data_IF_035435081631
#
_entry.id   IF_035435081631
#
_cell.length_a   1.000
_cell.length_b   1.000
_cell.length_c   1.000
_cell.angle_alpha   90.00
_cell.angle_beta   90.00
_cell.angle_gamma   90.00
#
_symmetry.space_group_name_H-M   'P 1'
#
loop_
_entity.id
_entity.type
_entity.pdbx_description
1 polymer ?
#
# COMPACT_ATOMS: atom_id res chain seq x y z
N UNK A 1 -6.53 -12.51 -30.00
CA UNK A 1 -5.94 -13.11 -28.80
C UNK A 1 -5.99 -11.99 -28.15
N UNK A 2 -5.16 -11.30 -28.16
CA UNK A 2 -4.35 -9.75 -27.69
C UNK A 2 -5.50 -9.41 -26.65
N UNK A 3 -7.03 -9.19 -26.50
CA UNK A 3 -7.70 -8.31 -25.44
C UNK A 3 -8.42 -9.87 -24.33
N UNK A 4 -8.12 -11.28 -24.85
CA UNK A 4 -8.16 -11.77 -23.96
C UNK A 4 -7.12 -12.26 -23.07
N UNK A 5 -5.83 -12.51 -23.26
CA UNK A 5 -4.75 -12.11 -22.23
C UNK A 5 -4.88 -10.78 -21.37
N UNK A 6 -4.94 -9.72 -22.01
CA UNK A 6 -5.07 -8.58 -21.39
C UNK A 6 -6.08 -8.61 -20.31
N UNK A 7 -7.24 -8.93 -20.39
CA UNK A 7 -8.71 -9.29 -19.65
C UNK A 7 -8.39 -10.39 -18.57
N UNK A 8 -7.59 -11.02 -18.77
CA UNK A 8 -7.07 -12.58 -17.68
C UNK A 8 -6.12 -11.76 -16.94
N UNK A 9 -5.52 -10.94 -17.45
CA UNK A 9 -4.24 -10.63 -16.75
C UNK A 9 -4.72 -9.13 -15.75
N UNK A 10 -5.66 -8.69 -16.26
CA UNK A 10 -6.08 -7.29 -15.02
C UNK A 10 -7.33 -8.16 -14.05
N UNK A 11 -7.91 -9.23 -14.66
CA UNK A 11 -8.38 -10.09 -13.75
C UNK A 11 -7.54 -10.57 -12.18
N UNK A 12 -6.24 -11.30 -13.06
CA UNK A 12 -5.51 -11.91 -11.84
C UNK A 12 -4.55 -10.67 -11.07
N UNK A 13 -4.22 -9.74 -11.69
CA UNK A 13 -3.94 -8.48 -10.75
C UNK A 13 -4.90 -8.06 -9.92
N UNK A 14 -6.18 -7.84 -9.94
CA UNK A 14 -7.32 -6.87 -9.35
C UNK A 14 -7.32 -8.04 -8.09
N UNK A 15 -7.02 -9.37 -8.37
CA UNK A 15 -7.19 -10.69 -7.27
C UNK A 15 -6.10 -10.18 -6.36
N UNK A 16 -4.85 -9.87 -7.10
CA UNK A 16 -3.08 -9.87 -5.92
C UNK A 16 -3.59 -8.94 -5.04
N UNK A 17 -4.02 -7.24 -6.06
CA UNK A 17 -4.42 -6.21 -5.16
C UNK A 17 -4.71 -6.51 -3.96
N UNK A 18 -6.50 -6.98 -3.94
CA UNK A 18 -7.37 -7.45 -3.33
C UNK A 18 -6.78 -8.02 -1.98
N UNK A 19 -5.74 -8.66 -2.41
CA UNK A 19 -5.45 -9.83 -1.04
C UNK A 19 -4.63 -9.21 -0.49
N UNK A 20 -3.71 -7.96 -1.25
CA UNK A 20 -2.87 -7.20 -0.61
C UNK A 20 -3.43 -6.22 0.70
N UNK A 21 -4.43 -5.94 0.32
CA UNK A 21 -5.09 -4.98 0.94
C UNK A 21 -5.80 -5.10 1.91
N UNK A 22 -6.39 -6.84 1.73
CA UNK A 22 -6.79 -7.27 2.64
C UNK A 22 -5.71 -7.93 3.88
N UNK A 23 -4.46 -8.22 3.49
CA UNK A 23 -3.53 -8.21 4.68
C UNK A 23 -3.28 -7.15 5.12
N UNK A 24 -3.14 -6.28 4.67
CA UNK A 24 -2.72 -4.57 5.00
C UNK A 24 -3.30 -4.27 6.42
N UNK A 25 -5.18 -5.06 6.14
CA UNK A 25 -5.79 -5.54 7.26
C UNK A 25 -7.10 -3.99 8.06
N UNK A 26 -6.97 -3.84 8.88
CA UNK A 26 -8.59 -2.48 9.47
C UNK A 26 -8.12 -1.08 9.12
N UNK A 27 -6.54 -1.36 9.11
CA UNK A 27 -5.94 -0.02 9.18
C UNK A 27 -5.98 1.06 7.89
N UNK A 28 -6.45 0.67 6.69
CA UNK A 28 -6.68 1.35 5.34
C UNK A 28 -7.77 2.24 5.85
N UNK A 29 -9.09 1.72 6.74
CA UNK A 29 -10.69 2.24 6.29
C UNK A 29 -10.63 3.52 7.14
N UNK A 30 -9.58 3.14 8.39
CA UNK A 30 -10.16 4.09 9.88
C UNK A 30 -8.63 5.56 9.26
N UNK A 31 -7.74 5.36 8.86
CA UNK A 31 -6.69 6.12 8.79
C UNK A 31 -5.75 6.06 8.54
N UNK A 32 -5.63 6.45 6.37
CA UNK A 32 -4.81 5.84 5.34
C UNK A 32 -3.76 6.90 6.04
N UNK A 33 -2.10 6.07 6.50
CA UNK A 33 -1.03 6.75 6.68
C UNK A 33 -0.29 7.11 5.06
N UNK A 34 0.50 7.94 4.82
CA UNK A 34 1.21 8.39 3.94
C UNK A 34 1.82 7.44 3.34
N UNK A 35 2.61 6.62 4.12
CA UNK A 35 3.38 5.47 3.86
C UNK A 35 2.07 4.80 2.64
N UNK A 36 0.78 4.25 3.02
CA UNK A 36 0.00 3.55 2.50
C UNK A 36 -0.24 4.40 1.68
N UNK A 37 -0.61 5.49 1.15
CA UNK A 37 -0.91 5.82 -0.03
C UNK A 37 0.17 5.95 -0.95
N UNK A 38 1.36 5.98 -0.77
CA UNK A 38 2.67 5.81 -1.13
C UNK A 38 2.60 4.46 -2.24
N UNK A 39 2.44 3.44 -1.35
CA UNK A 39 2.37 2.17 -2.06
C UNK A 39 1.01 1.76 -2.82
N UNK A 40 -0.21 2.06 -2.55
CA UNK A 40 -1.32 2.64 -3.54
C UNK A 40 -0.88 2.62 -4.68
N UNK A 41 -0.20 3.58 -4.97
CA UNK A 41 0.26 4.20 -6.42
C UNK A 41 1.35 3.51 -7.03
N UNK A 42 2.54 3.27 -6.19
CA UNK A 42 3.26 2.51 -6.70
C UNK A 42 2.35 1.14 -7.04
N UNK A 43 1.64 0.53 -6.41
CA UNK A 43 0.95 -0.91 -6.48
C UNK A 43 0.38 -0.42 -8.40
N UNK A 44 -0.20 0.53 -8.25
CA UNK A 44 -1.02 1.08 -9.77
C UNK A 44 -0.44 0.80 -10.61
N UNK A 45 0.62 1.27 -10.31
CA UNK A 45 1.91 1.77 -11.61
C UNK A 45 2.16 0.38 -12.30
N UNK A 46 2.71 -0.17 -11.34
CA UNK A 46 2.98 -1.55 -11.71
C UNK A 46 2.00 -2.53 -12.09
N UNK A 47 0.85 -2.17 -11.78
CA UNK A 47 -0.37 -3.15 -12.83
C UNK A 47 -0.61 -2.51 -13.95
N UNK A 48 -0.43 -1.34 -13.92
CA UNK A 48 -0.66 -0.84 -15.22
C UNK A 48 0.31 -1.19 -16.12
N UNK A 49 1.47 -0.75 -16.06
CA UNK A 49 2.73 -1.83 -16.48
C UNK A 49 2.37 -3.46 -17.45
N UNK A 50 2.05 -3.97 -15.81
CA UNK A 50 2.04 -5.43 -16.28
C UNK A 50 0.67 -5.74 -17.39
N UNK A 51 -0.51 -4.93 -17.18
CA UNK A 51 -1.59 -5.28 -18.34
C UNK A 51 -1.12 -4.27 -19.69
N UNK A 52 -0.81 -3.34 -19.60
CA UNK A 52 0.03 -2.94 -21.57
C UNK A 52 1.23 -3.81 -21.59
N UNK A 53 1.99 -4.23 -21.18
CA UNK A 53 2.97 -4.44 -21.76
C UNK A 53 3.05 -6.40 -22.33
N UNK A 54 2.14 -6.75 -22.73
CA UNK A 54 1.88 -7.90 -23.01
C UNK A 54 3.16 -9.05 -23.55
N UNK A 55 4.03 -8.64 -24.00
CA UNK A 55 5.19 -8.98 -24.36
C UNK A 55 6.19 -9.53 -24.01
N UNK A 56 6.05 -9.08 -22.08
CA UNK A 56 7.32 -9.27 -21.02
C UNK A 56 6.32 -9.90 -20.38
N UNK A 57 6.86 -11.20 -19.98
CA UNK A 57 6.37 -12.14 -19.16
C UNK A 57 5.94 -11.46 -17.74
N UNK A 58 4.84 -11.52 -17.43
CA UNK A 58 3.95 -11.14 -15.79
C UNK A 58 4.94 -11.47 -14.45
N UNK A 59 5.53 -12.29 -14.34
CA UNK A 59 6.75 -12.28 -13.60
C UNK A 59 8.15 -11.36 -13.32
N UNK A 60 8.61 -10.55 -14.40
CA UNK A 60 8.84 -9.11 -14.23
C UNK A 60 8.22 -8.16 -13.06
N UNK A 61 6.62 -8.39 -13.54
CA UNK A 61 6.33 -7.36 -12.45
C UNK A 61 6.09 -7.64 -11.11
N UNK A 62 5.49 -8.98 -11.39
CA UNK A 62 5.19 -9.94 -10.17
C UNK A 62 5.92 -9.84 -8.98
N UNK A 63 6.96 -10.11 -9.07
CA UNK A 63 8.19 -10.46 -8.30
C UNK A 63 8.56 -8.87 -7.52
N UNK A 64 8.76 -7.86 -8.27
CA UNK A 64 9.10 -6.64 -7.51
C UNK A 64 7.44 -6.17 -6.75
N UNK A 65 6.64 -6.44 -7.47
CA UNK A 65 5.52 -5.94 -6.60
C UNK A 65 4.93 -7.21 -5.10
N UNK A 66 5.28 -8.33 -5.32
CA UNK A 66 5.24 -9.14 -4.22
C UNK A 66 6.32 -8.53 -3.32
N UNK A 67 7.79 -8.02 -3.69
CA UNK A 67 8.66 -7.52 -2.67
C UNK A 67 8.15 -6.30 -1.83
N UNK A 68 7.40 -5.36 -2.68
CA UNK A 68 6.69 -4.07 -2.51
C UNK A 68 5.96 -5.02 -0.74
N UNK A 69 5.16 -5.33 -1.51
CA UNK A 69 3.94 -6.12 -0.74
C UNK A 69 4.86 -6.41 0.90
N UNK A 70 5.72 -7.30 0.64
CA UNK A 70 6.25 -7.91 1.68
C UNK A 70 7.08 -6.32 2.73
N UNK A 71 7.85 -5.55 2.15
CA UNK A 71 8.61 -4.37 2.41
C UNK A 71 6.94 -3.59 3.53
N UNK A 72 6.06 -3.18 2.61
CA UNK A 72 5.42 -2.97 3.30
C UNK A 72 4.21 -3.22 4.51
N UNK A 73 4.06 -4.35 4.42
CA UNK A 73 3.48 -5.49 5.76
C UNK A 73 4.70 -5.26 7.10
N UNK A 74 5.99 -5.35 6.97
CA UNK A 74 7.15 -5.28 8.09
C UNK A 74 6.77 -3.81 7.72
N UNK A 75 6.92 -2.40 7.39
CA UNK A 75 6.60 -1.52 7.79
C UNK A 75 5.44 -0.88 8.62
N UNK A 76 4.43 -1.72 8.41
CA UNK A 76 3.07 -1.46 8.87
C UNK A 76 3.08 -2.39 10.76
N UNK A 77 3.71 -3.45 10.69
CA UNK A 77 3.84 -3.98 11.52
C UNK A 77 5.16 -3.12 12.68
N UNK A 78 6.00 -2.86 12.06
CA UNK A 78 6.96 -2.24 12.83
C UNK A 78 6.50 -0.79 13.07
N UNK A 79 5.49 0.18 12.54
CA UNK A 79 5.23 1.18 12.73
C UNK A 79 3.60 0.98 14.15
N UNK A 80 2.77 -0.11 14.09
CA UNK A 80 2.55 -0.65 15.43
C UNK A 80 2.97 -0.71 16.44
N UNK A 81 4.53 -1.56 16.00
CA UNK A 81 5.27 -1.99 17.34
C UNK A 81 6.08 -0.79 18.33
N UNK A 82 6.56 0.32 17.73
CA UNK A 82 7.34 1.24 17.68
C UNK A 82 6.68 2.79 17.12
N UNK A 83 6.04 3.13 18.89
CA UNK A 83 5.44 4.81 18.25
C UNK A 83 6.57 5.49 17.71
N UNK A 84 7.41 5.85 18.25
CA UNK A 84 9.09 6.54 18.29
C UNK A 84 8.87 6.76 16.40
N UNK A 85 8.73 5.29 15.82
CA UNK A 85 8.79 5.32 14.31
C UNK A 85 7.26 5.77 13.56
N UNK A 86 6.41 5.53 14.29
CA UNK A 86 5.12 6.14 13.79
C UNK A 86 5.53 7.44 13.40
N UNK A 87 6.16 7.91 14.80
CA UNK A 87 6.19 9.75 14.69
C UNK A 87 7.20 10.51 13.88
N UNK A 88 8.09 9.39 13.43
CA UNK A 88 9.52 10.16 12.39
C UNK A 88 8.40 10.01 11.26
N UNK A 89 7.62 9.14 10.87
CA UNK A 89 6.98 8.91 9.27
C UNK A 89 5.74 9.51 9.26
N UNK A 90 4.81 9.11 10.10
CA UNK A 90 3.40 10.21 9.85
C UNK A 90 3.70 11.33 10.76
N UNK A 91 4.57 11.33 11.53
CA UNK A 91 4.36 13.25 12.11
C UNK A 91 4.15 12.91 13.92
N UNK A 92 4.24 14.09 14.43
CA UNK A 92 3.78 14.10 15.37
C UNK A 92 2.30 14.23 15.49
N UNK A 93 0.99 13.32 16.30
CA UNK A 93 -0.18 13.31 16.50
C UNK A 93 -0.20 15.05 17.32
N UNK A 94 -1.15 15.68 16.41
CA UNK A 94 -1.55 17.26 17.20
C UNK A 94 -2.63 16.78 18.44
N UNK A 95 -1.97 17.20 19.28
CA UNK A 95 -2.41 16.97 20.91
C UNK A 95 -3.64 18.39 20.64
N UNK A 96 -5.18 18.11 20.70
CA UNK A 96 -6.40 18.64 20.37
C UNK A 96 -6.30 19.46 21.72
N UNK A 97 -6.21 18.08 22.93
CA UNK A 97 -6.70 18.38 24.13
C UNK A 97 -5.30 18.08 25.66
N UNK A 98 -4.70 18.93 26.00
CA UNK A 98 -3.65 18.66 27.36
C UNK A 98 -3.75 19.11 28.41
N UNK A 99 -4.52 18.19 29.56
CA UNK A 99 -4.97 18.47 30.67
C UNK A 99 -6.03 19.33 30.80
N UNK A 100 -6.89 19.25 30.01
CA UNK A 100 -7.82 20.35 30.15
C UNK A 100 -7.91 21.56 29.46
N UNK A 101 -7.03 21.67 28.93
CA UNK A 101 -6.90 23.14 28.01
C UNK A 101 -6.88 22.83 26.74
N UNK A 102 -7.27 23.26 25.64
CA UNK A 102 -7.53 23.02 24.25
C UNK A 102 -6.42 23.61 23.71
N UNK A 103 -5.52 23.03 23.41
CA UNK A 103 -4.11 23.38 22.55
C UNK A 103 -4.48 23.97 21.02
N UNK A 104 -4.61 25.38 21.13
CA UNK A 104 -4.80 26.22 19.60
C UNK A 104 -3.31 26.12 19.23
N UNK A 105 -2.97 25.25 18.25
CA UNK A 105 -1.74 25.55 17.37
C UNK A 105 -2.10 25.16 16.33
#
# INVERSE_FOLDING_TARGET
MEWISVIGRTMLLYIIILIIFRLMGKREIGELSVLDLVVFIMLGEMAVVAIENTDKSLWHQLVPMTFLMCIQIILSVISLKFQRFRHLIEGEPAIIINAGKIDEK
#
